data_IF_410917177343
#
_entry.id   IF_410917177343
#
_cell.length_a   1.000
_cell.length_b   1.000
_cell.length_c   1.000
_cell.angle_alpha   90.00
_cell.angle_beta   90.00
_cell.angle_gamma   90.00
#
_symmetry.space_group_name_H-M   'P 1'
#
loop_
_entity.id
_entity.type
_entity.pdbx_description
1 polymer ?
#
# COMPACT_ATOMS: atom_id res chain seq x y z
N UNK A 1 -5.13 11.17 -7.25
CA UNK A 1 -3.70 10.62 -7.77
C UNK A 1 -3.27 9.84 -6.79
N UNK A 2 -2.70 8.54 -6.94
CA UNK A 2 -2.02 7.62 -6.08
C UNK A 2 -0.42 7.79 -5.86
N UNK A 3 -0.43 7.77 -4.37
CA UNK A 3 1.72 8.47 -4.44
C UNK A 3 1.75 6.27 -3.66
N UNK A 4 2.19 6.16 -4.88
CA UNK A 4 2.40 4.37 -4.17
C UNK A 4 4.04 4.21 -3.56
N UNK A 5 4.91 5.25 -3.49
CA UNK A 5 6.07 5.77 -2.99
C UNK A 5 6.19 5.83 -1.68
N UNK A 6 4.99 6.40 -1.36
CA UNK A 6 4.63 6.67 0.10
C UNK A 6 3.74 5.09 0.85
N UNK A 7 3.31 4.13 0.35
CA UNK A 7 2.45 2.90 0.65
C UNK A 7 3.73 2.42 1.95
N UNK A 8 2.62 2.13 2.73
CA UNK A 8 2.99 1.73 4.44
C UNK A 8 2.76 0.14 4.07
N UNK A 9 1.99 -0.21 3.41
CA UNK A 9 1.55 -2.06 2.60
C UNK A 9 0.55 -2.07 4.02
N UNK A 10 -0.22 -1.39 4.52
CA UNK A 10 -1.53 -1.66 5.93
C UNK A 10 -2.77 -2.27 4.86
N UNK A 11 -2.82 -2.18 3.22
CA UNK A 11 -4.21 -2.50 2.93
C UNK A 11 -5.55 -2.17 2.98
N UNK A 12 -5.51 -1.59 3.75
CA UNK A 12 -6.54 0.12 3.75
C UNK A 12 -7.49 0.46 2.95
N UNK A 13 -6.80 0.98 1.77
CA UNK A 13 -7.05 1.40 0.49
C UNK A 13 -7.95 0.20 -0.17
N UNK A 14 -7.38 -1.17 -0.11
CA UNK A 14 -8.01 -2.17 -0.78
C UNK A 14 -9.07 -2.01 -0.03
N UNK A 15 -9.46 -2.64 1.31
CA UNK A 15 -10.58 -3.01 1.86
C UNK A 15 -11.52 -2.22 2.24
N UNK A 16 -11.07 -0.54 2.34
CA UNK A 16 -12.18 0.15 2.60
C UNK A 16 -12.30 1.59 2.01
N UNK A 17 -11.81 1.09 0.30
CA UNK A 17 -12.54 1.99 -0.74
C UNK A 17 -13.88 1.28 -0.66
N UNK A 18 -14.88 2.80 -0.60
CA UNK A 18 -16.61 2.23 -0.59
C UNK A 18 -16.61 2.11 -2.28
N UNK A 19 -15.82 2.88 -2.79
CA UNK A 19 -15.95 2.37 -4.26
C UNK A 19 -15.60 1.26 -4.96
N UNK A 20 -14.52 0.77 -4.40
CA UNK A 20 -14.04 -0.74 -5.17
C UNK A 20 -13.04 -0.47 -5.98
N UNK A 21 -12.03 1.05 -5.98
CA UNK A 21 -11.60 1.62 -7.55
C UNK A 21 -10.33 1.30 -6.62
N UNK A 22 -9.58 1.12 -5.76
CA UNK A 22 -8.09 0.54 -5.86
C UNK A 22 -7.94 -1.34 -5.26
N UNK A 23 -7.53 -1.41 -6.21
CA UNK A 23 -6.58 -3.11 -5.99
C UNK A 23 -5.13 -2.84 -5.78
N UNK A 24 -4.94 -3.24 -4.46
CA UNK A 24 -3.81 -3.23 -4.37
C UNK A 24 -2.83 -4.24 -4.68
N UNK A 25 -2.19 -4.23 -5.38
CA UNK A 25 -0.84 -5.33 -5.79
C UNK A 25 0.72 -5.58 -4.66
N UNK A 26 1.34 -6.25 -4.39
CA UNK A 26 2.51 -6.32 -4.46
C UNK A 26 3.11 -5.81 -5.24
N UNK A 27 3.86 -4.66 -4.91
CA UNK A 27 5.26 -4.28 -5.06
C UNK A 27 6.38 -4.98 -5.85
N UNK A 28 7.69 -5.05 -6.53
CA UNK A 28 8.70 -5.31 -6.49
C UNK A 28 9.47 -5.92 -5.38
N UNK A 29 9.79 -6.81 -5.30
CA UNK A 29 10.26 -7.37 -3.76
C UNK A 29 11.56 -6.19 -3.05
N UNK A 30 11.24 -5.67 -1.75
CA UNK A 30 11.84 -4.56 -1.63
C UNK A 30 11.52 -3.14 -1.45
N UNK A 31 10.65 -3.06 -1.97
CA UNK A 31 9.68 -1.83 -1.92
C UNK A 31 8.75 -2.15 -0.48
N UNK A 32 8.76 -0.80 0.20
CA UNK A 32 8.18 -0.79 1.21
C UNK A 32 8.88 -0.46 2.81
N UNK A 33 7.72 -0.07 4.04
CA UNK A 33 8.16 0.30 5.06
C UNK A 33 9.82 -0.75 5.43
N UNK A 34 10.69 -0.18 6.11
CA UNK A 34 11.47 -0.71 6.64
C UNK A 34 11.41 -0.30 8.17
N UNK A 35 10.55 -1.97 8.79
CA UNK A 35 10.28 -1.96 10.32
C UNK A 35 11.52 -2.35 10.87
N UNK A 36 12.09 -2.80 10.41
CA UNK A 36 13.45 -3.19 11.32
C UNK A 36 14.46 -2.07 11.85
N UNK A 37 13.86 -0.79 12.51
CA UNK A 37 13.51 0.59 13.12
C UNK A 37 12.74 0.81 14.01
N UNK A 38 11.14 -0.30 13.60
CA UNK A 38 10.30 0.18 14.77
C UNK A 38 10.44 -0.15 15.85
#
# INVERSE_FOLDING_TARGET
QINAQNCIHCKTCDIKDPSENITWITPEGGGGPNYGAM
#
